data_IF_668312963184
#
_entry.id   IF_668312963184
#
_cell.length_a   1.000
_cell.length_b   1.000
_cell.length_c   1.000
_cell.angle_alpha   90.00
_cell.angle_beta   90.00
_cell.angle_gamma   90.00
#
_symmetry.space_group_name_H-M   'P 1'
#
loop_
_entity.id
_entity.type
_entity.pdbx_description
1 polymer ?
#
# COMPACT_ATOMS: atom_id res chain seq x y z
N UNK A 1 -16.86 -3.47 -10.59
CA UNK A 1 -16.46 -2.14 -11.31
C UNK A 1 -16.88 -1.13 -10.37
N UNK A 2 -17.56 -1.28 -8.95
CA UNK A 2 -17.54 -0.36 -7.68
C UNK A 2 -16.67 -0.40 -6.87
N UNK A 3 -15.69 -1.52 -6.54
CA UNK A 3 -14.89 -1.33 -5.66
C UNK A 3 -13.32 -1.93 -6.66
N UNK A 4 -12.47 -1.40 -5.87
CA UNK A 4 -10.69 -1.86 -5.67
C UNK A 4 -10.19 -3.31 -4.81
N UNK A 5 -10.34 -4.04 -5.01
CA UNK A 5 -9.91 -5.52 -4.46
C UNK A 5 -8.47 -5.72 -4.33
N UNK A 6 -7.62 -5.50 -3.99
CA UNK A 6 -6.25 -6.01 -3.47
C UNK A 6 -6.13 -7.15 -2.37
N UNK A 7 -5.07 -7.85 -2.95
CA UNK A 7 -5.06 -8.95 -1.82
C UNK A 7 -2.75 -9.01 -1.49
N UNK A 8 -2.39 -10.32 -1.18
CA UNK A 8 -1.44 -10.43 -0.97
C UNK A 8 -0.85 -11.59 -0.82
N UNK A 9 0.16 -12.19 -1.41
CA UNK A 9 1.16 -12.90 -1.09
C UNK A 9 2.08 -13.19 -0.10
N UNK A 10 2.59 -14.03 0.70
CA UNK A 10 4.07 -14.22 1.31
C UNK A 10 4.61 -14.75 0.25
N UNK A 11 5.56 -13.88 -0.64
CA UNK A 11 6.44 -14.85 -1.67
C UNK A 11 8.00 -14.54 -0.85
N UNK A 12 8.89 -15.19 -1.65
CA UNK A 12 10.05 -15.81 -1.02
C UNK A 12 11.06 -15.71 -2.39
N UNK A 13 12.63 -15.92 -2.68
CA UNK A 13 12.89 -16.38 -2.95
C UNK A 13 13.04 -17.62 -3.79
N UNK A 14 12.08 -18.63 -3.12
CA UNK A 14 11.78 -20.00 -3.75
C UNK A 14 10.79 -20.27 -4.57
N UNK A 15 9.92 -19.06 -4.66
CA UNK A 15 8.74 -18.99 -4.87
C UNK A 15 8.62 -19.17 -6.47
N UNK A 16 8.26 -20.19 -7.23
CA UNK A 16 8.19 -20.42 -8.37
C UNK A 16 6.91 -19.73 -9.18
N UNK A 17 6.62 -19.69 -10.48
CA UNK A 17 5.11 -18.85 -11.03
C UNK A 17 4.04 -20.28 -10.83
N UNK A 18 4.56 -21.75 -11.03
CA UNK A 18 3.26 -22.19 -10.63
C UNK A 18 2.74 -22.36 -9.15
N UNK A 19 3.93 -22.11 -7.97
CA UNK A 19 3.44 -21.85 -6.81
C UNK A 19 2.04 -20.44 -6.73
N UNK A 20 2.87 -19.51 -7.09
CA UNK A 20 1.89 -18.04 -7.60
C UNK A 20 0.97 -18.09 -8.15
N UNK A 21 0.82 -18.95 -9.19
CA UNK A 21 -0.42 -19.39 -9.35
C UNK A 21 -1.32 -19.88 -8.52
N UNK A 22 -0.92 -21.30 -8.15
CA UNK A 22 -2.05 -22.01 -7.19
C UNK A 22 -2.42 -20.93 -6.20
N UNK A 23 -1.25 -20.33 -5.17
CA UNK A 23 -1.83 -19.39 -4.31
C UNK A 23 -2.90 -18.38 -4.59
N UNK A 24 -2.93 -18.04 -5.73
CA UNK A 24 -3.71 -16.65 -6.62
C UNK A 24 -5.09 -17.66 -6.47
N UNK A 25 -5.02 -18.53 -7.21
CA UNK A 25 -6.58 -19.44 -7.20
C UNK A 25 -6.89 -19.76 -5.83
N UNK A 26 -6.50 -20.02 -4.86
CA UNK A 26 -7.05 -20.44 -4.18
C UNK A 26 -7.69 -19.22 -3.05
N UNK A 27 -7.00 -17.64 -3.09
CA UNK A 27 -7.44 -16.68 -3.21
C UNK A 27 -8.75 -16.21 -3.95
N UNK A 28 -8.59 -16.40 -4.82
CA UNK A 28 -9.55 -16.15 -5.25
C UNK A 28 -10.86 -16.90 -5.39
N UNK A 29 -10.55 -17.94 -4.70
CA UNK A 29 -11.93 -18.95 -4.42
C UNK A 29 -12.35 -18.74 -3.09
N UNK A 30 -11.93 -18.01 -2.14
CA UNK A 30 -12.23 -17.39 -0.76
C UNK A 30 -12.46 -16.37 -1.34
N UNK A 31 -12.35 -15.76 -2.13
CA UNK A 31 -13.09 -14.18 -2.58
C UNK A 31 -14.44 -14.60 -3.37
N UNK A 32 -14.38 -15.55 -3.59
CA UNK A 32 -15.28 -16.22 -4.79
C UNK A 32 -15.69 -15.04 -6.13
N UNK A 33 -14.50 -14.76 -6.57
CA UNK A 33 -14.05 -14.22 -7.79
C UNK A 33 -13.11 -14.16 -8.54
N UNK A 34 -13.01 -13.93 -9.93
CA UNK A 34 -12.03 -14.72 -11.18
C UNK A 34 -10.99 -13.44 -10.92
N UNK A 35 -11.08 -12.53 -10.87
CA UNK A 35 -9.82 -11.57 -10.76
C UNK A 35 -10.05 -10.77 -9.03
N UNK A 36 -8.40 -10.26 -9.01
CA UNK A 36 -8.09 -8.89 -7.72
C UNK A 36 -7.57 -8.16 -8.81
N UNK A 37 -8.34 -6.75 -8.43
CA UNK A 37 -7.29 -5.46 -8.77
C UNK A 37 -5.82 -5.43 -8.67
N UNK A 38 -5.14 -5.76 -7.53
CA UNK A 38 -3.76 -5.43 -6.93
C UNK A 38 -3.59 -6.73 -6.20
N UNK A 39 -2.49 -7.42 -7.10
CA UNK A 39 -1.55 -8.65 -6.22
C UNK A 39 -0.52 -7.67 -5.43
N UNK A 40 -0.36 -8.11 -4.56
CA UNK A 40 0.87 -7.55 -3.93
C UNK A 40 2.27 -8.75 -3.18
N UNK A 41 3.61 -8.66 -3.24
CA UNK A 41 4.31 -9.06 -2.58
C UNK A 41 4.00 -8.85 -1.16
N UNK A 42 3.77 -9.66 -0.19
CA UNK A 42 3.35 -9.36 1.44
C UNK A 42 4.70 -9.07 1.85
N UNK A 43 4.98 -8.14 2.67
CA UNK A 43 6.61 -7.50 3.45
C UNK A 43 7.37 -7.44 2.71
N UNK A 44 7.19 -7.12 1.40
CA UNK A 44 8.50 -6.51 0.86
C UNK A 44 10.01 -7.65 1.07
N UNK A 45 9.40 -8.74 0.81
CA UNK A 45 10.88 -9.99 0.86
C UNK A 45 11.99 -9.70 -0.27
N UNK A 46 13.00 -8.97 0.00
CA UNK A 46 14.40 -8.89 -0.57
C UNK A 46 14.40 -10.48 -1.86
N UNK A 47 14.20 -11.20 -1.29
CA UNK A 47 14.63 -12.76 -1.97
C UNK A 47 13.16 -12.57 -3.01
N UNK A 48 12.11 -12.65 -2.64
CA UNK A 48 11.09 -12.44 -4.36
C UNK A 48 11.16 -11.41 -4.76
N UNK A 49 11.46 -10.22 -4.22
CA UNK A 49 12.08 -8.52 -5.28
C UNK A 49 13.38 -9.20 -6.11
N UNK A 50 13.83 -9.89 -5.93
CA UNK A 50 15.32 -10.38 -6.74
C UNK A 50 14.69 -11.61 -7.57
N UNK A 51 13.88 -12.33 -7.42
CA UNK A 51 13.78 -13.32 -7.98
C UNK A 51 12.59 -12.96 -9.22
N UNK A 52 12.84 -13.20 -10.53
CA UNK A 52 12.37 -13.31 -12.02
C UNK A 52 11.50 -13.84 -12.11
N UNK A 53 10.78 -14.86 -11.33
CA UNK A 53 9.69 -15.72 -11.48
C UNK A 53 8.11 -15.41 -10.85
N UNK A 54 8.81 -14.57 -10.39
CA UNK A 54 7.51 -13.19 -9.22
C UNK A 54 6.96 -12.58 -10.94
N UNK A 55 8.23 -12.04 -10.86
CA UNK A 55 7.68 -10.88 -12.31
C UNK A 55 6.88 -11.44 -13.28
N UNK A 56 7.64 -12.41 -13.81
CA UNK A 56 6.60 -13.27 -15.07
C UNK A 56 5.27 -13.50 -14.78
N UNK A 57 5.33 -14.49 -13.69
CA UNK A 57 4.23 -14.55 -12.70
C UNK A 57 3.10 -12.89 -13.05
N UNK A 58 3.50 -12.28 -12.57
CA UNK A 58 2.90 -11.37 -12.26
C UNK A 58 2.36 -10.65 -13.61
N UNK A 59 3.56 -10.81 -14.69
CA UNK A 59 3.53 -10.25 -16.08
C UNK A 59 2.01 -11.05 -16.90
N UNK A 60 2.27 -12.51 -16.84
CA UNK A 60 1.40 -13.90 -17.20
C UNK A 60 -0.05 -13.57 -16.69
N UNK A 61 -0.17 -13.56 -14.83
CA UNK A 61 -1.32 -13.18 -14.68
C UNK A 61 -2.25 -11.84 -14.98
N UNK A 62 -1.57 -10.37 -15.02
CA UNK A 62 -1.61 -9.77 -15.82
C UNK A 62 -2.67 -9.77 -17.13
N UNK A 63 -1.55 -10.84 -17.95
CA UNK A 63 -2.16 -10.74 -19.36
C UNK A 63 -3.05 -11.91 -19.81
N UNK A 64 -3.50 -13.14 -18.53
CA UNK A 64 -4.78 -13.60 -18.38
C UNK A 64 -5.94 -13.00 -17.43
N UNK A 65 -5.69 -11.38 -17.11
CA UNK A 65 -7.03 -10.18 -16.38
C UNK A 65 -6.99 -11.37 -15.34
N UNK A 66 -6.43 -12.00 -14.53
CA UNK A 66 -6.53 -12.25 -12.85
C UNK A 66 -6.02 -11.36 -12.20
N UNK A 67 -5.25 -10.73 -12.17
CA UNK A 67 -4.71 -9.42 -11.88
C UNK A 67 -4.56 -7.80 -12.68
N UNK A 68 -4.99 -6.96 -12.14
CA UNK A 68 -5.12 -5.58 -13.12
C UNK A 68 -3.67 -4.77 -12.82
N UNK A 69 -2.88 -5.15 -11.50
CA UNK A 69 -1.77 -4.23 -10.92
C UNK A 69 -1.12 -5.15 -10.38
N UNK A 70 0.19 -5.43 -10.25
CA UNK A 70 1.47 -5.54 -9.23
C UNK A 70 1.89 -4.67 -8.12
N UNK A 71 2.21 -5.40 -6.76
CA UNK A 71 2.37 -4.28 -6.22
C UNK A 71 3.51 -5.06 -4.73
N UNK A 72 3.79 -4.19 -4.27
CA UNK A 72 4.84 -4.37 -2.63
C UNK A 72 4.24 -4.04 -1.63
N UNK A 73 3.88 -4.49 -0.70
CA UNK A 73 3.80 -3.75 0.88
C UNK A 73 4.82 -4.09 1.78
N UNK A 74 5.37 -3.04 2.66
CA UNK A 74 6.55 -3.01 3.33
C UNK A 74 5.80 -2.13 4.35
N UNK A 75 6.75 -2.63 5.90
CA UNK A 75 6.25 -1.79 6.95
C UNK A 75 7.31 -1.90 8.04
N UNK A 76 8.73 -1.95 7.37
CA UNK A 76 9.89 -1.38 7.84
C UNK A 76 10.18 -0.11 8.03
N UNK A 77 11.14 -0.13 9.25
CA UNK A 77 11.44 1.81 9.52
C UNK A 77 12.33 2.14 8.13
N UNK A 78 12.92 1.56 7.76
CA UNK A 78 13.95 2.24 6.32
C UNK A 78 13.40 1.74 5.08
N UNK A 79 11.97 2.06 4.45
CA UNK A 79 11.43 2.11 3.73
C UNK A 79 12.19 2.70 2.25
N UNK A 80 12.38 3.83 2.38
CA UNK A 80 12.98 4.62 1.38
C UNK A 80 14.78 4.04 1.11
N UNK A 81 14.93 2.78 1.55
CA UNK A 81 16.42 2.54 1.49
C UNK A 81 16.08 0.88 1.30
N UNK A 82 14.87 0.29 2.00
CA UNK A 82 14.51 -0.78 1.27
C UNK A 82 13.98 -1.37 -0.09
N UNK A 83 12.95 -0.09 -0.10
CA UNK A 83 12.59 0.13 -1.37
C UNK A 83 12.92 -0.10 -2.53
N UNK A 84 14.00 0.80 -2.81
CA UNK A 84 14.66 1.55 -3.62
C UNK A 84 14.95 1.31 -4.19
N UNK A 85 15.62 0.20 -4.68
CA UNK A 85 15.43 -0.99 -6.22
C UNK A 85 14.48 -1.26 -6.86
N UNK A 86 13.14 -1.20 -6.11
CA UNK A 86 11.96 -1.27 -6.59
C UNK A 86 11.55 -0.58 -7.47
N UNK A 87 11.59 1.22 -7.13
CA UNK A 87 11.51 2.02 -7.61
C UNK A 87 12.34 2.50 -8.40
N UNK A 88 14.27 2.34 -8.60
CA UNK A 88 14.96 2.17 -9.54
C UNK A 88 14.41 1.47 -10.59
N UNK A 89 14.07 0.05 -10.59
CA UNK A 89 13.52 -0.81 -11.55
C UNK A 89 12.25 -0.62 -11.99
N UNK A 90 11.20 0.00 -11.38
CA UNK A 90 9.78 0.51 -12.05
C UNK A 90 9.16 -0.76 -12.66
N UNK A 91 9.48 -2.34 -12.15
CA UNK A 91 8.43 -3.43 -11.99
C UNK A 91 7.05 -3.41 -11.80
N UNK A 92 7.44 -2.58 -10.68
CA UNK A 92 5.29 -2.85 -9.80
C UNK A 92 4.89 -1.49 -9.87
N UNK A 93 3.78 -1.58 -9.79
CA UNK A 93 2.51 -0.68 -10.31
C UNK A 93 2.17 0.23 -9.15
N UNK A 94 2.02 -0.84 -7.88
CA UNK A 94 1.50 -0.21 -6.39
C UNK A 94 2.56 -0.56 -5.51
N UNK A 95 2.94 0.71 -4.58
CA UNK A 95 3.77 0.81 -3.24
C UNK A 95 2.79 0.93 -2.09
N UNK A 96 2.57 -0.08 -1.33
CA UNK A 96 2.07 -0.20 0.39
C UNK A 96 2.88 0.05 1.19
N UNK A 97 3.02 1.21 1.94
CA UNK A 97 4.00 1.58 2.83
C UNK A 97 4.06 2.02 3.93
N UNK A 98 4.24 1.74 5.11
CA UNK A 98 4.28 2.36 6.56
C UNK A 98 4.22 3.95 6.26
N UNK A 99 3.59 4.77 6.52
CA UNK A 99 3.51 6.31 6.68
C UNK A 99 3.03 6.90 8.10
N UNK A 100 3.70 7.40 8.65
CA UNK A 100 3.76 8.15 9.98
C UNK A 100 4.79 9.10 10.27
N UNK A 101 4.32 10.09 10.98
CA UNK A 101 4.92 11.57 11.49
C UNK A 101 6.49 10.98 11.93
N UNK A 102 6.54 9.94 12.48
CA UNK A 102 8.07 9.53 13.38
C UNK A 102 8.81 8.56 12.44
N UNK A 103 8.49 8.30 11.43
CA UNK A 103 8.73 6.87 10.35
C UNK A 103 9.80 7.45 9.50
N UNK A 104 10.32 6.93 8.47
CA UNK A 104 11.50 7.20 7.90
C UNK A 104 11.56 8.46 7.25
N UNK A 105 13.13 9.36 7.52
CA UNK A 105 13.11 10.73 7.08
C UNK A 105 13.39 10.74 5.89
N UNK A 106 13.95 9.42 5.02
CA UNK A 106 14.32 9.38 3.54
C UNK A 106 12.99 9.35 2.74
N UNK A 107 11.84 9.04 3.41
CA UNK A 107 10.57 9.12 2.34
C UNK A 107 10.57 10.03 1.63
N UNK A 108 10.04 11.23 1.50
CA UNK A 108 9.63 12.42 1.02
C UNK A 108 10.33 12.40 -0.28
N UNK A 109 12.01 12.06 -0.03
CA UNK A 109 12.43 11.76 -1.66
C UNK A 109 11.93 10.32 -2.41
N UNK A 110 11.89 9.31 -1.33
CA UNK A 110 11.60 8.23 -1.99
C UNK A 110 10.08 8.03 -2.40
N UNK A 111 8.93 9.23 -2.63
CA UNK A 111 8.07 9.10 -2.54
C UNK A 111 7.90 9.59 -4.21
N UNK A 112 8.68 10.85 -4.21
CA UNK A 112 8.68 11.31 -5.28
C UNK A 112 9.85 10.56 -6.73
N UNK A 113 10.63 9.95 -5.85
CA UNK A 113 11.10 9.06 -6.91
C UNK A 113 10.08 8.04 -7.81
N UNK A 114 9.33 7.67 -6.67
CA UNK A 114 8.33 6.24 -7.40
C UNK A 114 7.35 7.29 -7.88
N UNK A 115 6.94 8.57 -7.37
CA UNK A 115 6.03 9.44 -8.17
C UNK A 115 6.27 9.38 -9.55
N UNK A 116 7.82 9.95 -10.42
CA UNK A 116 8.19 10.21 -11.36
C UNK A 116 8.33 9.01 -12.32
N UNK A 117 8.07 7.89 -11.57
CA UNK A 117 8.13 6.29 -12.04
C UNK A 117 6.70 6.00 -12.69
N UNK A 118 5.82 6.61 -12.28
CA UNK A 118 4.31 6.34 -12.17
C UNK A 118 3.95 5.03 -11.26
N UNK A 119 4.53 5.09 -10.30
CA UNK A 119 3.94 4.32 -8.95
C UNK A 119 3.20 4.70 -8.48
N UNK A 120 1.67 3.85 -7.86
CA UNK A 120 0.83 4.17 -7.03
C UNK A 120 1.38 3.90 -5.41
N UNK A 121 1.29 4.93 -4.86
CA UNK A 121 1.80 4.74 -4.03
C UNK A 121 0.34 4.77 -2.50
N UNK A 122 0.35 4.13 -1.42
CA UNK A 122 -0.72 3.74 -0.51
C UNK A 122 -0.28 4.07 0.68
N UNK A 123 -0.09 4.68 1.69
CA UNK A 123 0.29 4.75 3.12
C UNK A 123 -0.84 3.54 3.78
N UNK A 124 0.03 2.88 5.17
CA UNK A 124 -0.58 2.24 6.09
C UNK A 124 0.05 2.85 7.16
N UNK A 125 -0.44 2.12 8.56
CA UNK A 125 0.37 2.33 9.87
C UNK A 125 0.28 4.41 10.19
N UNK A 126 -0.64 4.70 9.30
CA UNK A 126 -1.05 6.18 9.70
C UNK A 126 -1.58 6.80 11.11
N UNK A 127 -2.06 5.80 11.73
CA UNK A 127 -2.35 5.84 13.03
C UNK A 127 -1.57 5.08 14.18
N UNK A 128 -0.22 4.44 13.48
CA UNK A 128 0.53 3.74 14.66
C UNK A 128 1.49 4.50 15.54
N UNK A 129 1.86 5.53 15.19
CA UNK A 129 3.33 6.35 15.79
C UNK A 129 2.77 7.65 15.76
N UNK A 130 1.48 7.92 15.28
CA UNK A 130 1.21 9.78 15.04
C UNK A 130 0.54 9.39 17.15
N UNK A 131 1.05 10.23 17.42
CA UNK A 131 0.38 11.00 18.77
C UNK A 131 -0.04 11.90 18.69
N UNK A 132 -1.10 12.45 19.50
CA UNK A 132 -1.49 13.85 19.43
C UNK A 132 -0.40 15.01 19.18
N UNK A 133 0.66 15.07 19.73
CA UNK A 133 1.45 15.78 20.29
C UNK A 133 2.57 15.96 18.56
N UNK A 134 2.24 14.60 17.86
CA UNK A 134 3.11 14.81 16.79
C UNK A 134 2.43 14.97 15.36
N UNK A 135 1.23 15.58 15.42
CA UNK A 135 0.13 16.17 14.87
C UNK A 135 -0.35 17.54 15.54
N UNK A 136 0.32 18.88 15.18
CA UNK A 136 -0.20 19.77 16.12
C UNK A 136 -1.20 20.85 15.65
N UNK A 137 -0.61 20.60 13.80
CA UNK A 137 -1.23 21.35 13.05
C UNK A 137 -3.09 20.63 12.90
N UNK A 138 -3.28 19.63 13.06
CA UNK A 138 -4.28 18.56 12.86
C UNK A 138 -5.38 18.23 14.38
N UNK A 139 -4.50 18.99 15.63
CA UNK A 139 -5.29 18.77 16.75
C UNK A 139 -6.08 19.89 16.89
N UNK A 140 -6.77 19.72 16.11
CA UNK A 140 -7.51 21.40 17.07
C UNK A 140 -8.94 20.35 17.11
N UNK A 141 -8.99 21.50 18.44
CA UNK A 141 -10.47 21.39 19.30
C UNK A 141 -10.50 20.19 19.77
N UNK A 142 -12.16 19.54 19.79
CA UNK A 142 -12.09 18.30 20.49
C UNK A 142 -11.93 17.15 19.41
N UNK A 143 -11.46 17.18 18.41
CA UNK A 143 -11.66 16.48 16.76
C UNK A 143 -10.63 15.07 17.47
N UNK A 144 -11.01 14.01 17.16
CA UNK A 144 -10.70 12.47 17.49
C UNK A 144 -9.41 11.96 16.79
N UNK A 145 -8.47 11.83 17.43
CA UNK A 145 -7.01 11.79 17.15
C UNK A 145 -7.00 10.83 15.81
N UNK A 146 -7.97 9.75 15.28
CA UNK A 146 -8.13 9.23 14.29
C UNK A 146 -8.26 10.36 13.18
N UNK A 147 -9.25 10.78 13.24
CA UNK A 147 -9.70 11.97 12.32
C UNK A 147 -8.28 12.84 11.87
N UNK A 148 -7.61 13.51 12.35
CA UNK A 148 -6.35 14.35 12.65
C UNK A 148 -5.45 13.19 11.87
N UNK A 149 -5.22 12.13 12.14
CA UNK A 149 -3.73 11.42 11.82
C UNK A 149 -4.44 10.85 10.00
N UNK A 150 -5.73 10.76 9.99
CA UNK A 150 -6.09 10.08 8.93
C UNK A 150 -5.82 11.78 7.74
N UNK A 151 -6.34 13.10 8.45
CA UNK A 151 -6.38 14.34 7.12
C UNK A 151 -4.58 14.65 7.15
N UNK A 152 -3.69 14.50 8.04
CA UNK A 152 -2.77 14.32 7.50
C UNK A 152 -1.95 13.24 6.39
N UNK A 153 -2.29 11.84 7.00
CA UNK A 153 -2.12 11.21 5.82
C UNK A 153 -2.39 11.89 4.52
N UNK A 154 -3.45 12.37 4.10
CA UNK A 154 -3.84 12.66 3.30
C UNK A 154 -3.65 13.95 2.40
N UNK A 155 -2.97 14.85 3.75
CA UNK A 155 -2.38 16.05 3.11
C UNK A 155 -1.01 15.90 2.12
N UNK A 156 -0.46 14.57 2.33
CA UNK A 156 0.86 14.20 1.53
C UNK A 156 0.56 14.29 -0.15
N UNK A 157 0.25 14.65 -0.65
CA UNK A 157 0.49 14.81 -2.40
C UNK A 157 1.12 13.75 -2.96
N UNK A 158 2.40 13.07 -1.96
CA UNK A 158 3.49 12.61 -2.45
C UNK A 158 2.28 10.53 -2.42
N UNK A 159 0.97 10.78 -1.50
CA UNK A 159 0.46 9.55 -1.51
C UNK A 159 -0.93 9.94 -2.56
N UNK A 160 -1.16 8.48 -2.82
CA UNK A 160 -2.56 8.71 -3.49
C UNK A 160 -3.72 8.60 -2.51
N UNK A 161 -3.31 7.36 -1.73
CA UNK A 161 -4.53 7.04 -0.61
C UNK A 161 -3.85 6.52 1.10
N UNK A 162 -4.57 6.42 1.82
CA UNK A 162 -4.66 5.81 3.01
C UNK A 162 -5.35 4.64 2.79
N UNK A 163 -4.89 3.56 3.38
CA UNK A 163 -5.35 2.47 3.79
C UNK A 163 -5.36 2.15 5.51
N UNK A 164 -6.49 2.07 5.94
CA UNK A 164 -6.89 1.83 7.43
C UNK A 164 -8.32 0.71 7.81
N UNK A 165 -8.07 0.23 8.81
CA UNK A 165 -8.58 -0.45 9.31
C UNK A 165 -10.13 -0.02 9.75
N UNK A 166 -10.92 -0.41 9.84
CA UNK A 166 -12.26 0.20 9.82
C UNK A 166 -12.97 -1.46 11.19
N UNK A 167 -13.47 -1.53 12.21
CA UNK A 167 -14.06 -2.49 12.88
C UNK A 167 -15.53 -2.13 13.27
N UNK A 168 -15.84 -1.40 12.93
CA UNK A 168 -17.81 -0.44 13.54
C UNK A 168 -17.75 0.58 12.20
N UNK A 169 -19.10 0.46 11.94
CA UNK A 169 -19.45 1.05 10.76
C UNK A 169 -19.62 2.05 10.93
N UNK A 170 -19.53 2.79 12.55
CA UNK A 170 -19.62 4.41 12.58
C UNK A 170 -18.17 5.38 12.42
N UNK A 171 -16.95 4.24 12.31
CA UNK A 171 -16.09 4.54 11.68
C UNK A 171 -15.96 4.79 10.40
N UNK A 172 -17.17 4.31 9.37
CA UNK A 172 -16.80 4.84 8.03
C UNK A 172 -17.23 6.19 7.83
N UNK A 173 -18.33 6.25 8.48
CA UNK A 173 -19.01 7.59 8.48
C UNK A 173 -18.14 8.61 8.45
N UNK A 174 -17.61 8.62 9.85
CA UNK A 174 -16.58 9.27 10.17
C UNK A 174 -15.46 9.88 9.45
N UNK A 175 -15.11 8.48 8.27
CA UNK A 175 -13.77 8.69 7.93
C UNK A 175 -14.41 9.08 6.89
N UNK A 176 -15.27 9.25 5.56
CA UNK A 176 -16.21 9.73 4.74
C UNK A 176 -16.17 11.21 4.88
N UNK A 177 -16.66 11.74 6.04
CA UNK A 177 -16.25 12.84 6.36
C UNK A 177 -15.03 13.97 5.92
N UNK A 178 -13.79 13.30 6.15
CA UNK A 178 -12.27 13.76 5.93
C UNK A 178 -12.11 13.08 5.07
N UNK A 179 -12.32 12.48 4.56
CA UNK A 179 -12.27 11.85 2.68
C UNK A 179 -12.49 12.32 1.61
N UNK A 180 -11.77 13.35 1.11
CA UNK A 180 -12.09 14.53 0.06
C UNK A 180 -12.21 16.03 0.42
N UNK A 181 -12.39 15.98 1.70
CA UNK A 181 -12.68 17.30 1.94
C UNK A 181 -11.17 18.53 1.80
N UNK A 182 -11.13 19.53 1.32
CA UNK A 182 -10.05 20.14 1.57
C UNK A 182 -9.43 20.59 3.29
N UNK A 183 -8.13 20.18 3.06
CA UNK A 183 -7.12 19.85 4.35
C UNK A 183 -7.10 21.62 4.26
N UNK A 184 -6.96 21.96 5.82
CA UNK A 184 -6.30 23.36 6.25
C UNK A 184 -4.71 23.39 5.72
#
# INVERSE_FOLDING_TARGET
>A
DEMVLCTKLGLDAASTRESIFARLDACLERLQTDHVDILMIHGGDLGALANPEVYEAFDSLKARGKIRFSGVSHHGPNISTELRPVVEEGRLDVILCSYDPLGDPGLPDFLEAARRKGIGLVAMKVFASARAEALPEFASGDQPFHLAALRWGLKNSGMHTVLVSMNMMDQVDEYIQVSGAALP
#
